data_IF_476880298856
#
_entry.id   IF_476880298856
#
_cell.length_a   1.000
_cell.length_b   1.000
_cell.length_c   1.000
_cell.angle_alpha   90.00
_cell.angle_beta   90.00
_cell.angle_gamma   90.00
#
_symmetry.space_group_name_H-M   'P 1'
#
loop_
_entity.id
_entity.type
_entity.pdbx_description
1 polymer ?
#
# COMPACT_ATOMS: atom_id res chain seq x y z
N UNK A 1 18.55 -28.68 -4.28
CA UNK A 1 19.50 -28.07 -3.31
C UNK A 1 18.54 -26.77 -3.30
N UNK A 2 17.24 -26.89 -2.74
CA UNK A 2 15.83 -26.21 -3.52
C UNK A 2 14.81 -25.91 -2.60
N UNK A 3 14.48 -26.00 -1.52
CA UNK A 3 12.87 -26.35 -0.94
C UNK A 3 12.67 -25.54 0.31
N UNK A 4 13.91 -25.48 1.16
CA UNK A 4 13.56 -24.17 1.86
C UNK A 4 13.35 -22.90 1.84
N UNK A 5 14.29 -22.11 0.94
CA UNK A 5 14.15 -20.91 0.00
C UNK A 5 13.41 -20.60 -0.19
N UNK A 6 12.71 -21.57 -0.97
CA UNK A 6 11.08 -21.17 -1.69
C UNK A 6 10.03 -21.35 -0.77
N UNK A 7 9.96 -22.13 -0.02
CA UNK A 7 8.83 -22.63 1.00
C UNK A 7 8.98 -20.86 1.81
N UNK A 8 9.92 -20.38 2.20
CA UNK A 8 10.31 -19.71 3.41
C UNK A 8 9.34 -18.05 2.39
N UNK A 9 9.75 -17.67 0.90
CA UNK A 9 9.12 -16.79 0.22
C UNK A 9 7.56 -16.87 0.33
N UNK A 10 7.08 -18.40 -0.45
CA UNK A 10 5.79 -18.20 -0.36
C UNK A 10 5.06 -18.25 0.94
N UNK A 11 5.56 -18.25 2.43
CA UNK A 11 4.83 -17.82 3.68
C UNK A 11 4.63 -16.33 3.69
N UNK A 12 6.43 -15.68 3.24
CA UNK A 12 6.05 -14.65 3.10
C UNK A 12 4.91 -13.76 2.43
N UNK A 13 4.44 -13.93 1.37
CA UNK A 13 3.39 -14.25 0.31
C UNK A 13 2.16 -14.25 0.89
N UNK A 14 2.29 -15.81 1.35
CA UNK A 14 1.00 -15.62 2.40
C UNK A 14 0.57 -14.95 3.51
N UNK A 15 1.10 -14.46 4.05
CA UNK A 15 1.10 -13.41 5.03
C UNK A 15 0.97 -12.18 4.88
N UNK A 16 1.52 -11.61 3.66
CA UNK A 16 0.96 -10.44 3.06
C UNK A 16 -0.08 -10.60 2.28
N UNK A 17 -0.69 -11.42 2.07
CA UNK A 17 -2.18 -11.49 0.97
C UNK A 17 -3.17 -11.79 2.23
N UNK A 18 -2.81 -12.30 3.37
CA UNK A 18 -3.98 -12.66 4.39
C UNK A 18 -3.81 -11.10 5.07
N UNK A 19 -2.53 -9.88 5.22
CA UNK A 19 -3.28 -8.78 5.84
C UNK A 19 -3.56 -7.96 4.57
N UNK A 20 -3.48 -8.02 3.25
CA UNK A 20 -3.92 -7.49 2.34
C UNK A 20 -5.77 -7.05 2.43
N UNK A 21 -6.20 -8.68 1.98
CA UNK A 21 -7.73 -9.29 2.06
C UNK A 21 -8.25 -9.24 3.65
N UNK A 22 -7.80 -9.90 4.92
CA UNK A 22 -8.20 -10.33 5.62
C UNK A 22 -8.27 -8.95 6.91
N UNK A 23 -7.48 -8.35 6.78
CA UNK A 23 -7.11 -7.17 8.08
C UNK A 23 -8.43 -6.34 8.52
N UNK A 24 -9.41 -6.36 7.89
CA UNK A 24 -10.17 -5.28 8.25
C UNK A 24 -11.73 -5.77 7.75
N UNK A 25 -12.91 -5.52 8.16
CA UNK A 25 -13.78 -5.67 7.35
C UNK A 25 -14.52 -4.12 7.01
N UNK A 26 -14.44 -3.30 5.82
CA UNK A 26 -13.61 -4.47 4.77
C UNK A 26 -12.17 -4.06 4.29
N UNK A 27 -11.60 -4.83 4.01
CA UNK A 27 -10.16 -5.15 3.94
C UNK A 27 -9.44 -3.89 2.99
N UNK A 28 -8.06 -3.65 3.18
CA UNK A 28 -7.85 -2.59 2.13
C UNK A 28 -7.72 -2.70 1.17
N UNK A 29 -7.55 -4.12 -0.02
CA UNK A 29 -8.03 -4.00 -0.91
C UNK A 29 -9.39 -4.27 -1.73
N UNK A 30 -10.35 -3.29 -0.98
CA UNK A 30 -11.59 -3.44 -1.38
C UNK A 30 -11.54 -2.36 -2.81
N UNK A 31 -12.70 -2.92 -3.52
CA UNK A 31 -12.66 -2.34 -4.91
C UNK A 31 -11.66 -2.69 -5.59
N UNK A 32 -10.57 -3.77 -5.58
CA UNK A 32 -9.45 -3.80 -6.31
C UNK A 32 -10.06 -4.87 -7.78
N UNK A 33 -10.05 -5.49 -8.53
CA UNK A 33 -9.90 -6.02 -9.81
C UNK A 33 -9.10 -6.41 -10.28
N UNK A 34 -9.12 -7.44 -10.75
CA UNK A 34 -7.91 -8.04 -11.62
C UNK A 34 -6.61 -7.98 -10.84
N UNK A 35 -6.23 -8.18 -9.56
CA UNK A 35 -5.70 -8.86 -8.46
C UNK A 35 -4.62 -9.52 -9.35
N UNK A 36 -3.36 -9.45 -9.47
CA UNK A 36 -2.22 -10.24 -10.45
C UNK A 36 -0.86 -10.02 -9.20
N UNK A 37 -0.60 -11.18 -9.18
CA UNK A 37 1.02 -11.02 -8.68
C UNK A 37 2.20 -11.79 -9.41
N UNK A 38 3.25 -11.58 -9.35
CA UNK A 38 4.65 -12.59 -10.23
C UNK A 38 6.03 -12.19 -9.36
N UNK A 39 6.89 -13.67 -9.28
CA UNK A 39 8.18 -13.59 -9.05
C UNK A 39 9.02 -12.53 -9.48
N UNK A 40 9.94 -11.96 -9.01
CA UNK A 40 11.16 -10.72 -9.51
C UNK A 40 12.11 -11.33 -8.45
N UNK A 41 13.11 -10.08 -9.39
CA UNK A 41 14.75 -10.51 -8.56
C UNK A 41 14.55 -9.94 -7.18
N UNK A 42 14.17 -11.20 -6.15
CA UNK A 42 14.44 -10.36 -4.35
C UNK A 42 13.38 -10.87 -3.42
N UNK A 43 11.76 -10.76 -4.72
CA UNK A 43 10.79 -11.06 -4.14
C UNK A 43 9.47 -11.14 -5.15
N UNK A 44 8.57 -9.82 -5.04
CA UNK A 44 7.01 -10.31 -5.46
C UNK A 44 6.95 -8.82 -6.60
N UNK A 45 6.18 -8.88 -7.44
CA UNK A 45 5.18 -7.71 -7.91
C UNK A 45 3.83 -7.71 -7.65
N UNK A 46 2.96 -6.84 -6.94
CA UNK A 46 1.64 -6.81 -7.14
C UNK A 46 1.08 -5.71 -8.05
N UNK A 47 -0.52 -6.53 -8.62
CA UNK A 47 -0.61 -5.29 -9.62
C UNK A 47 -2.20 -5.44 -9.61
N UNK A 48 -2.67 -4.25 -9.84
CA UNK A 48 -4.00 -4.40 -9.69
C UNK A 48 -5.00 -3.50 -10.41
N UNK A 49 -6.21 -3.47 -10.90
CA UNK A 49 -7.11 -2.15 -11.41
C UNK A 49 -7.87 -1.83 -10.10
N UNK A 50 -8.43 -0.76 -10.46
CA UNK A 50 -9.54 -0.24 -9.37
C UNK A 50 -8.73 0.35 -7.87
N UNK A 51 -9.62 -0.09 -6.91
CA UNK A 51 -9.37 0.08 -5.61
C UNK A 51 -8.51 0.81 -5.02
N UNK A 52 -7.37 0.57 -3.82
CA UNK A 52 -6.45 1.60 -3.28
C UNK A 52 -5.32 1.79 -3.99
N UNK A 53 -4.85 3.20 -3.79
CA UNK A 53 -3.92 3.83 -4.35
C UNK A 53 -2.49 2.81 -4.07
N UNK A 54 -1.52 2.81 -4.56
CA UNK A 54 -0.22 2.23 -4.05
C UNK A 54 0.41 2.46 -2.98
N UNK A 55 0.04 4.17 -2.39
CA UNK A 55 0.78 4.52 -1.31
C UNK A 55 -0.33 3.91 -0.41
N UNK A 56 -1.54 3.77 -0.61
CA UNK A 56 -2.27 3.35 0.64
C UNK A 56 -1.83 1.75 1.31
N UNK A 57 -1.73 1.20 0.47
CA UNK A 57 -1.48 -0.41 0.61
C UNK A 57 0.11 -0.12 1.42
N UNK A 58 1.18 0.89 0.44
CA UNK A 58 2.17 0.41 0.90
C UNK A 58 2.09 1.07 3.00
N UNK A 59 1.53 2.31 2.93
CA UNK A 59 1.14 2.80 4.45
C UNK A 59 0.55 2.15 5.17
N UNK A 60 -0.61 1.34 4.43
CA UNK A 60 -1.28 0.24 5.14
C UNK A 60 -0.74 -0.68 5.86
N UNK A 61 -0.02 -1.47 5.45
CA UNK A 61 1.15 -2.34 5.73
C UNK A 61 2.13 -1.89 6.76
N UNK A 62 2.62 -1.50 6.38
CA UNK A 62 3.63 -0.28 7.24
C UNK A 62 3.05 -0.29 8.91
N UNK A 63 1.95 0.87 8.60
CA UNK A 63 1.34 0.91 10.16
C UNK A 63 0.69 -0.10 10.69
N UNK A 64 -0.13 -1.23 10.40
CA UNK A 64 0.18 -2.25 10.25
C UNK A 64 1.28 -2.99 11.25
N UNK A 65 2.43 -3.58 10.58
CA UNK A 65 3.50 -3.93 11.10
C UNK A 65 3.90 -3.10 12.38
N UNK A 66 3.63 -1.80 12.46
CA UNK A 66 3.57 -0.73 13.27
C UNK A 66 2.68 -1.24 14.88
N UNK A 67 1.78 -1.79 14.70
CA UNK A 67 0.99 -1.79 15.69
C UNK A 67 0.49 -3.32 16.00
N UNK A 68 0.16 -3.67 17.37
CA UNK A 68 0.37 -4.49 18.43
C UNK A 68 -0.94 -5.40 18.41
N UNK A 69 -2.12 -4.53 17.51
CA UNK A 69 -3.50 -5.61 17.59
C UNK A 69 -3.20 -6.24 15.97
N UNK A 70 -2.33 -6.07 15.17
CA UNK A 70 -2.34 -6.58 14.11
C UNK A 70 -0.80 -7.71 14.25
N UNK A 71 -0.50 -7.80 15.89
CA UNK A 71 0.73 -8.91 16.00
C UNK A 71 0.94 -10.30 15.41
N UNK A 72 -0.27 -10.62 15.09
CA UNK A 72 -0.97 -12.21 14.59
C UNK A 72 -0.10 -12.53 13.14
N UNK A 73 0.37 -11.20 12.20
CA UNK A 73 0.49 -11.67 11.12
C UNK A 73 1.79 -11.08 10.46
N UNK A 74 2.01 -9.69 11.33
CA UNK A 74 2.96 -8.73 10.84
C UNK A 74 3.76 -8.52 12.39
N UNK A 75 4.81 -8.13 12.49
CA UNK A 75 5.29 -8.16 13.69
C UNK A 75 6.07 -6.62 13.30
N UNK A 76 7.11 -5.93 14.49
CA UNK A 76 7.47 -4.59 13.95
C UNK A 76 8.76 -5.36 13.97
N UNK A 77 9.03 -4.68 13.10
CA UNK A 77 10.49 -4.55 11.90
C UNK A 77 10.12 -5.69 10.88
N UNK A 78 9.07 -6.16 10.57
CA UNK A 78 9.06 -7.33 9.11
C UNK A 78 9.08 -6.13 8.13
N UNK A 79 8.48 -5.00 8.33
CA UNK A 79 8.56 -4.30 7.12
C UNK A 79 9.14 -3.33 7.19
N UNK A 80 10.41 -2.81 6.34
CA UNK A 80 11.57 -1.94 6.24
C UNK A 80 11.47 -1.79 5.06
N UNK A 81 12.20 -0.24 4.37
CA UNK A 81 12.89 0.02 3.28
C UNK A 81 11.35 0.78 2.35
N UNK A 82 10.20 1.09 3.11
CA UNK A 82 9.15 1.86 2.69
C UNK A 82 9.40 2.54 1.70
N UNK A 83 8.83 2.60 0.66
CA UNK A 83 8.97 3.79 -0.02
C UNK A 83 7.91 3.83 -0.91
N UNK A 84 7.25 5.23 0.10
CA UNK A 84 6.02 5.71 -1.01
C UNK A 84 6.53 7.07 -1.74
N UNK A 85 5.81 7.06 -3.05
CA UNK A 85 6.47 8.05 -3.58
C UNK A 85 6.37 9.74 -3.04
N UNK A 86 8.19 9.78 -3.83
CA UNK A 86 8.56 11.56 -3.03
C UNK A 86 8.08 12.17 -4.61
N UNK A 87 7.56 12.96 -5.08
CA UNK A 87 7.32 13.51 -5.95
C UNK A 87 8.35 13.88 -6.92
N UNK A 88 9.66 13.43 -7.18
CA UNK A 88 10.43 13.63 -8.17
C UNK A 88 10.81 12.43 -9.18
N UNK A 89 10.21 10.99 -9.04
CA UNK A 89 10.68 9.99 -10.19
C UNK A 89 9.69 9.51 -10.19
N UNK A 90 9.00 9.54 -11.91
CA UNK A 90 7.96 9.10 -11.95
C UNK A 90 8.24 7.12 -12.16
N UNK A 91 9.58 6.81 -12.18
CA UNK A 91 10.35 6.08 -12.88
C UNK A 91 10.06 4.94 -11.79
N UNK A 92 10.01 5.37 -10.50
CA UNK A 92 9.91 4.57 -9.05
C UNK A 92 9.04 3.87 -8.40
N UNK A 93 8.60 2.67 -8.75
CA UNK A 93 7.20 2.34 -7.89
C UNK A 93 7.27 2.30 -6.67
N UNK A 94 6.08 2.04 -6.03
CA UNK A 94 6.46 2.13 -4.43
C UNK A 94 6.22 0.60 -4.19
N UNK A 95 7.27 0.26 -3.32
CA UNK A 95 7.21 -1.09 -2.26
C UNK A 95 7.96 -0.99 -1.05
N UNK A 96 8.46 -1.88 -0.65
CA UNK A 96 8.58 -2.39 0.78
C UNK A 96 9.54 -3.50 0.47
N UNK A 97 10.13 -3.74 1.68
CA UNK A 97 10.86 -5.20 2.04
C UNK A 97 9.82 -5.99 3.04
N UNK A 98 9.44 -7.23 3.15
CA UNK A 98 8.70 -7.69 4.27
C UNK A 98 9.69 -8.98 4.31
N UNK A 99 10.33 -9.30 5.62
CA UNK A 99 11.03 -10.11 6.01
C UNK A 99 12.27 -10.53 5.00
N UNK A 100 12.76 -9.37 4.39
CA UNK A 100 13.81 -9.62 3.21
C UNK A 100 13.45 -9.89 2.65
N UNK A 101 12.12 -9.52 1.81
CA UNK A 101 11.89 -10.07 0.48
C UNK A 101 11.16 -8.83 -0.04
N UNK A 102 11.95 -7.88 -1.23
CA UNK A 102 10.94 -6.70 -2.27
C UNK A 102 9.92 -6.77 -2.47
N UNK A 103 9.22 -6.17 -2.13
CA UNK A 103 7.27 -5.99 -2.24
C UNK A 103 7.10 -4.82 -3.38
N UNK A 104 7.05 -4.83 -4.59
CA UNK A 104 6.80 -3.72 -5.33
C UNK A 104 5.48 -4.14 -5.67
N UNK A 105 4.41 -2.81 -5.93
CA UNK A 105 2.92 -2.39 -6.31
C UNK A 105 2.91 -1.11 -7.01
N UNK A 106 1.54 -1.81 -8.03
CA UNK A 106 1.20 -1.19 -8.39
C UNK A 106 -0.03 -1.27 -8.83
N UNK A 107 -0.45 -0.02 -9.42
CA UNK A 107 -2.29 -0.40 -9.53
C UNK A 107 -2.76 0.53 -10.67
N UNK A 108 -3.95 0.08 -11.38
CA UNK A 108 -4.10 0.86 -12.45
C UNK A 108 -5.63 1.26 -12.12
N UNK A 109 -5.98 2.33 -12.88
CA UNK A 109 -7.30 3.40 -12.19
C UNK A 109 -7.90 3.07 -10.90
N UNK A 110 -6.79 3.89 -10.08
CA UNK A 110 -7.09 3.38 -8.52
C UNK A 110 -7.82 5.22 -8.26
N UNK A 111 -9.23 5.00 -7.66
CA UNK A 111 -9.91 5.74 -6.78
C UNK A 111 -9.23 7.16 -5.61
N UNK A 112 -8.13 6.10 -5.59
CA UNK A 112 -7.44 6.90 -4.21
C UNK A 112 -6.63 8.53 -4.75
N UNK A 113 -6.80 8.60 -5.73
CA UNK A 113 -5.57 9.83 -6.68
C UNK A 113 -7.29 10.81 -6.88
N UNK A 114 -8.21 10.11 -7.18
CA UNK A 114 -9.15 11.22 -7.37
C UNK A 114 -9.63 11.70 -5.79
N UNK A 115 -9.71 11.30 -4.83
CA UNK A 115 -10.71 10.92 -3.37
C UNK A 115 -9.08 12.48 -2.79
N UNK A 116 -8.16 11.78 -2.84
CA UNK A 116 -7.37 12.80 -2.26
C UNK A 116 -6.93 14.28 -2.85
N UNK A 117 -6.89 14.22 -4.06
CA UNK A 117 -7.46 15.52 -4.86
C UNK A 117 -8.72 16.13 -4.97
N UNK A 118 -9.98 15.25 -4.47
CA UNK A 118 -10.75 15.90 -4.40
C UNK A 118 -10.84 16.83 -2.70
N UNK A 119 -10.46 15.77 -1.77
CA UNK A 119 -10.63 16.74 -0.50
C UNK A 119 -9.62 17.13 -0.26
N UNK A 120 -8.86 17.78 -1.23
CA UNK A 120 -7.20 18.91 -1.17
C UNK A 120 -8.22 20.03 -1.97
N UNK A 121 -9.01 19.55 -2.89
CA UNK A 121 -9.55 20.84 -3.69
C UNK A 121 -11.03 21.32 -2.73
N UNK A 122 -11.74 20.17 -1.69
CA UNK A 122 -12.44 20.64 -0.99
C UNK A 122 -12.10 21.30 0.15
N UNK A 123 -10.55 21.54 0.86
CA UNK A 123 -10.25 22.08 1.76
C UNK A 123 -9.73 23.25 1.35
N UNK A 124 -9.06 23.81 0.65
CA UNK A 124 -8.77 24.85 -0.51
C UNK A 124 -10.05 25.59 -0.95
N UNK A 125 -11.08 24.92 -1.24
CA UNK A 125 -12.09 25.92 -1.47
C UNK A 125 -13.10 26.19 0.07
N UNK A 126 -13.18 26.05 0.85
CA UNK A 126 -13.71 25.87 2.48
C UNK A 126 -12.25 27.24 3.05
N UNK A 127 -11.33 26.83 3.05
CA UNK A 127 -10.33 27.69 3.18
C UNK A 127 -10.38 28.97 2.35
N UNK A 128 -10.91 29.44 0.85
CA UNK A 128 -10.59 30.38 0.33
C UNK A 128 -11.69 31.20 0.65
N UNK A 129 -13.22 30.11 1.08
CA UNK A 129 -14.41 30.86 1.65
C UNK A 129 -14.80 31.33 3.11
N UNK A 130 -13.61 30.75 3.52
CA UNK A 130 -13.19 31.23 5.32
C UNK A 130 -13.02 32.89 5.23
N UNK A 131 -11.85 33.36 3.75
CA UNK A 131 -11.01 34.30 3.92
C UNK A 131 -12.18 35.45 2.82
N UNK A 132 -12.85 34.71 2.02
CA UNK A 132 -13.80 35.70 1.63
C UNK A 132 -15.01 36.72 2.76
N UNK A 133 -15.23 35.58 3.57
CA UNK A 133 -16.44 35.77 4.39
C UNK A 133 -15.89 36.78 5.89
N UNK A 134 -13.79 36.41 5.95
CA UNK A 134 -13.47 37.57 6.79
C UNK A 134 -12.82 38.90 6.34
N UNK A 135 -13.19 39.02 4.88
CA UNK A 135 -13.06 40.66 4.54
C UNK A 135 -13.93 40.96 4.27
N UNK A 136 -14.97 40.88 4.11
CA UNK A 136 -16.67 41.64 3.91
C UNK A 136 -17.12 42.45 5.10
#
# INVERSE_FOLDING_TARGET
MTNRRTAQRYEVLGRLMSVLFDSGRPGIMTGADRFRFWESHGGFFLDWAGGPHPHEVVAYVRDLAGSDEAATRLEHGDVTNAVLYRTTCPDRLPSFDLLGHKITVRATRTLGHNCAVSRHFAATAAAIRQELDATG
#
